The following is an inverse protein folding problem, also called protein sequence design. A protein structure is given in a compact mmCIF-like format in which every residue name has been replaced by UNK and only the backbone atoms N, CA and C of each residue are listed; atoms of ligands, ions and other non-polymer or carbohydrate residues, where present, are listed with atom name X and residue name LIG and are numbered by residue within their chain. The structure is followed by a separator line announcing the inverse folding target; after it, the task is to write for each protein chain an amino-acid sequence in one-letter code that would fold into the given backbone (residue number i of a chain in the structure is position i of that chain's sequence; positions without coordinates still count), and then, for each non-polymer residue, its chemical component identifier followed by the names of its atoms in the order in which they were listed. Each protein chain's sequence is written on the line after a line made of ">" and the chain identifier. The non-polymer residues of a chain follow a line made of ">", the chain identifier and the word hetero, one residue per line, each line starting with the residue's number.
data_IF_536683287761
#
_entry.id   IF_536683287761
#
_cell.length_a   1.000
_cell.length_b   1.000
_cell.length_c   1.000
_cell.angle_alpha   90.00
_cell.angle_beta   90.00
_cell.angle_gamma   90.00
#
_symmetry.space_group_name_H-M   'P 1'
#
loop_
_entity.id
_entity.type
_entity.pdbx_description
1 polymer ?
#
# COMPACT_ATOMS: atom_id res chain seq x y z
N UNK A 1 3.41 -11.29 7.71
CA UNK A 1 2.10 -10.75 8.67
C UNK A 1 1.12 -12.08 8.83
N UNK A 2 -0.11 -11.86 9.24
CA UNK A 2 -0.78 -13.01 10.18
C UNK A 2 -2.47 -13.01 9.41
N UNK A 3 -3.06 -13.77 8.78
CA UNK A 3 -4.45 -13.78 8.83
C UNK A 3 -5.22 -14.99 8.61
N UNK A 4 -6.48 -14.86 8.92
CA UNK A 4 -7.31 -16.15 9.56
C UNK A 4 -8.48 -16.19 7.79
N UNK A 5 -8.09 -17.47 7.59
CA UNK A 5 -9.20 -17.95 6.30
C UNK A 5 -9.54 -19.38 6.72
N UNK A 6 -10.78 -20.18 6.45
CA UNK A 6 -10.96 -21.49 6.40
C UNK A 6 -10.88 -21.87 7.41
N UNK A 7 -10.64 -21.68 8.91
CA UNK A 7 -10.06 -22.31 10.00
C UNK A 7 -8.74 -22.89 9.95
N UNK A 8 -8.02 -21.64 9.13
CA UNK A 8 -6.49 -21.89 9.62
C UNK A 8 -6.55 -20.77 9.66
N UNK A 9 -4.66 -20.40 10.23
CA UNK A 9 -4.25 -19.20 10.16
C UNK A 9 -2.71 -18.99 8.79
N UNK A 10 -3.06 -18.47 8.41
CA UNK A 10 -1.62 -17.72 7.82
C UNK A 10 -0.87 -16.87 7.41
N UNK A 11 0.83 -17.49 7.91
CA UNK A 11 1.57 -16.65 8.31
C UNK A 11 2.59 -16.37 7.20
N UNK A 12 2.53 -14.67 6.11
CA UNK A 12 3.89 -14.76 5.78
C UNK A 12 5.00 -14.33 6.69
N UNK A 13 5.87 -14.82 6.18
CA UNK A 13 7.07 -14.37 6.66
C UNK A 13 8.69 -14.87 5.13
N UNK A 14 9.29 -13.42 4.78
CA UNK A 14 9.95 -13.57 3.34
C UNK A 14 8.84 -13.28 2.13
N UNK A 15 9.42 -14.21 1.64
CA UNK A 15 8.69 -14.70 0.41
C UNK A 15 7.69 -15.97 0.25
N UNK A 16 7.59 -16.74 1.67
CA UNK A 16 6.70 -17.66 1.96
C UNK A 16 5.06 -17.34 2.68
N UNK A 17 4.50 -18.26 2.43
CA UNK A 17 3.15 -17.85 3.48
C UNK A 17 3.16 -19.48 3.74
N UNK A 18 2.98 -19.70 5.08
CA UNK A 18 2.62 -20.99 5.55
C UNK A 18 0.98 -21.29 6.61
N UNK A 19 0.16 -22.03 5.99
CA UNK A 19 -0.91 -22.49 6.40
C UNK A 19 -0.57 -22.91 7.85
N UNK A 20 -1.38 -23.03 9.17
CA UNK A 20 -1.59 -23.67 10.31
C UNK A 20 -2.01 -24.98 9.55
N UNK A 21 -2.11 -25.91 10.38
CA UNK A 21 -3.13 -27.57 10.23
C UNK A 21 -4.79 -26.90 10.80
N UNK A 22 -5.52 -27.18 9.89
CA UNK A 22 -7.21 -26.91 10.22
C UNK A 22 -7.44 -27.12 11.62
N UNK A 23 -7.93 -25.91 11.92
CA UNK A 23 -8.62 -25.26 13.67
C UNK A 23 -7.53 -25.66 14.64
N UNK A 24 -6.54 -26.33 14.48
CA UNK A 24 -4.71 -26.37 15.04
C UNK A 24 -4.27 -25.52 15.12
N UNK A 25 -4.07 -23.97 15.32
CA UNK A 25 -3.63 -22.76 14.98
C UNK A 25 -2.11 -22.25 15.10
N UNK A 26 -1.87 -23.18 16.08
CA UNK A 26 -0.56 -23.29 16.69
C UNK A 26 0.28 -23.82 15.71
N UNK A 27 -0.32 -25.36 15.07
CA UNK A 27 0.71 -26.34 14.21
C UNK A 27 0.90 -25.91 13.23
N UNK A 28 2.14 -25.47 12.97
CA UNK A 28 2.51 -25.46 11.53
C UNK A 28 3.52 -26.47 10.84
N UNK A 29 3.54 -26.95 9.69
CA UNK A 29 4.26 -27.79 8.83
C UNK A 29 4.91 -26.71 8.20
N UNK A 30 6.37 -26.91 8.54
CA UNK A 30 7.38 -25.89 7.88
C UNK A 30 7.43 -26.43 6.31
N UNK A 31 7.39 -27.69 5.75
CA UNK A 31 7.62 -27.94 4.18
C UNK A 31 6.03 -27.83 3.87
N UNK A 32 4.89 -27.28 4.44
CA UNK A 32 3.73 -27.08 3.66
C UNK A 32 3.89 -25.84 3.38
N UNK A 33 4.29 -25.36 2.61
CA UNK A 33 4.56 -23.70 2.09
C UNK A 33 4.09 -23.35 1.20
N UNK A 34 3.71 -22.16 1.05
CA UNK A 34 3.63 -21.37 -0.75
C UNK A 34 4.10 -20.48 -0.93
N UNK A 35 5.64 -20.75 -2.02
CA UNK A 35 6.63 -19.98 -2.59
C UNK A 35 5.93 -18.76 -3.79
N UNK A 36 6.79 -17.62 -3.28
CA UNK A 36 6.24 -16.65 -3.75
C UNK A 36 7.78 -15.78 -5.06
N UNK A 37 7.71 -14.80 -5.60
CA UNK A 37 8.88 -14.48 -6.41
C UNK A 37 9.73 -13.39 -5.47
N UNK A 38 9.00 -13.32 -4.50
CA UNK A 38 9.30 -11.46 -3.91
C UNK A 38 9.04 -11.67 -2.37
N UNK A 39 9.15 -10.67 -1.43
CA UNK A 39 8.85 -10.78 -0.23
C UNK A 39 6.95 -10.21 -0.03
N UNK A 40 6.16 -10.78 0.69
CA UNK A 40 5.00 -10.83 0.88
C UNK A 40 4.92 -9.47 1.51
N UNK A 41 4.03 -8.55 0.63
CA UNK A 41 3.79 -7.12 0.71
C UNK A 41 2.08 -7.44 1.00
N UNK A 42 1.38 -8.07 0.91
CA UNK A 42 0.09 -8.08 1.54
C UNK A 42 -0.22 -9.68 1.46
N UNK A 43 -0.83 -9.98 2.92
CA UNK A 43 -1.92 -11.05 2.86
C UNK A 43 -3.27 -10.86 3.29
N UNK A 44 -4.33 -10.76 3.24
CA UNK A 44 -5.74 -10.18 3.01
C UNK A 44 -6.89 -11.59 2.86
N UNK A 45 -8.03 -11.77 3.47
CA UNK A 45 -8.74 -12.61 3.59
C UNK A 45 -10.40 -11.88 3.39
N UNK A 46 -11.27 -12.02 2.17
CA UNK A 46 -12.57 -12.19 1.78
C UNK A 46 -12.89 -13.60 1.85
N UNK A 47 -14.41 -13.78 1.57
CA UNK A 47 -15.38 -14.61 1.90
C UNK A 47 -14.86 -16.09 0.99
N UNK A 48 -13.69 -15.89 0.31
CA UNK A 48 -13.85 -17.36 -0.75
C UNK A 48 -12.24 -17.19 -1.26
N UNK A 49 -11.54 -16.67 -0.39
CA UNK A 49 -9.82 -16.08 -0.84
C UNK A 49 -9.18 -15.31 -0.26
N UNK A 50 -8.14 -15.71 -0.14
CA UNK A 50 -6.73 -14.84 -0.06
C UNK A 50 -6.16 -13.94 -1.01
N UNK A 51 -6.34 -12.92 -1.34
CA UNK A 51 -5.39 -11.74 -1.74
C UNK A 51 -4.03 -11.81 -1.22
N UNK A 52 -3.05 -12.39 -2.13
CA UNK A 52 -1.27 -12.63 -1.52
C UNK A 52 -1.13 -11.27 -2.78
N UNK A 53 0.23 -10.55 -2.25
CA UNK A 53 0.98 -9.84 -2.90
C UNK A 53 2.22 -10.00 -2.52
N UNK A 54 3.59 -10.15 -4.12
CA UNK A 54 4.59 -10.27 -3.26
C UNK A 54 5.91 -8.92 -3.77
N UNK A 55 4.86 -8.16 -3.83
CA UNK A 55 5.77 -6.81 -3.99
C UNK A 55 5.89 -6.89 -5.64
N UNK A 56 5.70 -7.64 -6.59
CA UNK A 56 6.05 -7.79 -7.93
C UNK A 56 4.48 -8.05 -8.47
N UNK A 57 3.81 -8.56 -8.19
CA UNK A 57 1.95 -9.26 -8.54
C UNK A 57 1.23 -9.40 -7.14
N UNK A 58 -0.10 -9.49 -7.47
CA UNK A 58 -1.29 -9.85 -6.77
C UNK A 58 -1.56 -10.94 -7.63
N UNK A 59 -2.07 -12.20 -6.22
CA UNK A 59 -2.50 -13.37 -6.58
C UNK A 59 -3.79 -13.73 -5.71
N UNK A 60 -4.64 -14.25 -6.26
CA UNK A 60 -5.70 -14.65 -5.70
C UNK A 60 -5.59 -16.26 -5.29
N UNK A 61 -6.56 -16.71 -4.11
CA UNK A 61 -5.41 -18.19 -3.79
C UNK A 61 -6.85 -18.70 -2.71
N UNK A 62 -7.65 -19.21 -4.00
CA UNK A 62 -9.24 -19.99 -3.02
C UNK A 62 -8.56 -21.27 -2.33
N UNK A 63 -7.45 -22.05 -3.28
CA UNK A 63 -6.84 -23.40 -2.73
C UNK A 63 -5.20 -23.36 -2.74
N UNK A 64 -4.82 -23.36 -1.31
CA UNK A 64 -3.64 -23.13 -1.71
C UNK A 64 -2.71 -23.93 -2.67
N UNK A 65 -2.84 -24.92 -3.14
CA UNK A 65 -2.86 -25.44 -4.10
C UNK A 65 -2.63 -24.48 -5.56
N UNK A 66 -3.48 -24.00 -5.32
CA UNK A 66 -3.86 -23.19 -7.01
C UNK A 66 -3.99 -21.63 -6.41
N UNK A 67 -2.85 -20.98 -7.14
CA UNK A 67 -2.86 -19.40 -7.40
C UNK A 67 -3.02 -18.64 -8.60
N UNK A 68 -3.64 -17.74 -8.71
CA UNK A 68 -4.52 -16.83 -9.73
C UNK A 68 -3.40 -15.39 -9.97
N UNK A 69 -2.59 -15.24 -10.82
CA UNK A 69 -2.32 -13.89 -10.70
C UNK A 69 -3.30 -13.29 -11.09
N UNK A 70 -3.72 -12.15 -10.19
CA UNK A 70 -5.30 -10.92 -10.62
C UNK A 70 -4.76 -9.37 -10.76
N UNK A 71 -3.30 -9.22 -10.60
CA UNK A 71 -2.23 -8.05 -11.11
C UNK A 71 -1.22 -8.21 -11.41
N UNK A 72 -0.37 -7.62 -12.45
CA UNK A 72 0.98 -7.65 -12.70
C UNK A 72 1.71 -6.48 -11.73
N UNK A 73 1.24 -6.22 -10.55
CA UNK A 73 1.64 -5.35 -9.92
C UNK A 73 1.46 -5.60 -8.04
N UNK A 74 2.03 -5.50 -7.00
CA UNK A 74 2.25 -5.90 -5.41
C UNK A 74 1.39 -4.53 -5.03
N UNK A 75 1.71 -4.88 -3.39
CA UNK A 75 1.19 -4.06 -2.69
C UNK A 75 1.93 -3.26 -1.80
N UNK A 76 1.61 -2.19 -1.21
CA UNK A 76 2.62 -1.46 -0.14
C UNK A 76 2.41 -1.88 0.80
N UNK A 77 3.63 -2.57 1.56
CA UNK A 77 3.39 -3.06 2.89
C UNK A 77 2.45 -2.56 3.51
N UNK A 78 1.88 -2.61 4.48
CA UNK A 78 0.91 -2.43 5.89
C UNK A 78 -0.33 -1.35 5.28
N UNK A 79 -0.09 -1.18 3.70
CA UNK A 79 -1.41 -0.43 3.51
C UNK A 79 -3.00 -1.19 3.25
N UNK A 80 -2.89 -2.35 3.69
CA UNK A 80 -4.52 -3.03 3.54
C UNK A 80 -5.55 -2.73 4.74
N UNK A 81 -6.48 -2.40 4.24
CA UNK A 81 -7.47 -2.82 5.61
C UNK A 81 -8.70 -3.70 4.54
N UNK A 82 -9.13 -3.74 6.08
CA UNK A 82 -10.55 -4.94 5.36
C UNK A 82 -11.58 -3.49 5.54
N UNK A 83 -12.72 -4.20 4.92
CA UNK A 83 -13.70 -2.88 4.23
C UNK A 83 -15.22 -3.79 4.47
N UNK A 84 -15.88 -3.21 5.16
CA UNK A 84 -17.63 -3.83 4.39
C UNK A 84 -17.87 -2.88 3.16
N UNK A 85 -18.60 -4.11 2.33
CA UNK A 85 -18.17 -3.48 0.98
C UNK A 85 -19.93 -2.55 0.77
N UNK A 86 -20.76 -3.17 1.80
CA UNK A 86 -21.88 -1.88 1.88
C UNK A 86 -21.67 -0.32 2.43
N UNK A 87 -19.99 -0.25 2.63
CA UNK A 87 -20.16 1.02 3.15
C UNK A 87 -19.13 1.46 1.64
N UNK A 88 -19.02 0.75 0.53
CA UNK A 88 -18.66 1.63 -0.57
C UNK A 88 -19.04 1.66 -1.42
N UNK A 89 -19.24 2.49 -2.42
CA UNK A 89 -20.05 3.01 -3.69
C UNK A 89 -21.50 3.39 -3.29
N UNK A 90 -22.23 2.81 -3.93
CA UNK A 90 -23.70 2.98 -3.72
C UNK A 90 -24.33 1.85 -2.94
N UNK A 91 -23.12 1.26 -2.00
CA UNK A 91 -24.31 -0.04 -1.07
C UNK A 91 -24.27 -1.04 -1.80
N UNK A 92 -24.35 -1.11 -2.85
CA UNK A 92 -25.06 -2.43 -4.16
C UNK A 92 -23.98 -3.86 -3.65
N UNK A 93 -22.88 -3.37 -2.79
CA UNK A 93 -22.04 -4.94 -2.68
C UNK A 93 -22.00 -5.39 -0.91
N UNK A 94 -22.68 -6.40 -0.87
CA UNK A 94 -22.34 -7.16 0.42
C UNK A 94 -21.13 -8.22 0.60
N UNK A 95 -20.46 -8.03 1.78
CA UNK A 95 -19.40 -8.72 2.28
C UNK A 95 -18.19 -7.80 2.68
N UNK A 96 -16.96 -8.61 2.93
CA UNK A 96 -15.49 -8.34 3.29
C UNK A 96 -14.74 -7.45 1.90
N UNK A 97 -14.16 -6.36 1.90
CA UNK A 97 -13.69 -5.73 0.72
C UNK A 97 -12.13 -5.73 1.32
N UNK A 98 -10.86 -6.07 0.60
CA UNK A 98 -9.89 -5.42 1.10
C UNK A 98 -9.65 -4.40 -0.07
N UNK A 99 -8.94 -2.68 0.51
CA UNK A 99 -8.60 -1.92 0.47
C UNK A 99 -7.05 -1.67 0.47
N UNK A 100 -6.31 -1.65 -0.56
CA UNK A 100 -4.57 -1.28 0.16
C UNK A 100 -4.16 -0.15 -1.26
N UNK A 101 -2.93 -0.06 -0.74
CA UNK A 101 -2.28 0.68 -2.02
C UNK A 101 -1.10 -0.08 -2.83
N UNK A 102 -1.10 0.39 -4.11
CA UNK A 102 -0.36 -0.02 -4.73
C UNK A 102 0.50 0.90 -5.67
N UNK A 103 1.86 0.32 -6.57
CA UNK A 103 2.48 1.89 -7.49
C UNK A 103 1.68 1.88 -8.12
N UNK A 104 0.60 1.83 -8.48
CA UNK A 104 -0.25 1.92 -9.64
C UNK A 104 -1.92 2.86 -9.21
N UNK A 105 -1.59 3.20 -7.68
CA UNK A 105 -2.86 3.51 -6.81
C UNK A 105 -3.60 2.74 -6.07
N UNK A 106 -4.80 3.09 -5.72
CA UNK A 106 -5.40 2.60 -4.66
C UNK A 106 -6.14 1.46 -5.38
N UNK A 107 -6.13 -0.02 -4.92
CA UNK A 107 -6.96 -0.65 -5.28
C UNK A 107 -8.08 -1.35 -4.13
N UNK A 108 -8.88 -1.72 -4.87
CA UNK A 108 -10.00 -2.59 -4.57
C UNK A 108 -10.03 -4.34 -4.75
N UNK A 109 -9.79 -5.31 -3.93
CA UNK A 109 -10.16 -6.61 -4.10
C UNK A 109 -11.11 -6.98 -3.06
N UNK A 110 -12.55 -7.69 -3.92
CA UNK A 110 -13.57 -8.86 -3.51
C UNK A 110 -13.19 -9.78 -3.59
N UNK A 111 -14.17 -10.56 -3.09
CA UNK A 111 -15.02 -12.20 -3.75
C UNK A 111 -14.59 -12.66 -5.23
N UNK A 112 -14.17 -13.65 -5.21
CA UNK A 112 -13.88 -14.15 -6.47
C UNK A 112 -12.38 -13.83 -7.02
N UNK A 113 -11.82 -13.22 -6.03
CA UNK A 113 -10.46 -12.86 -7.04
C UNK A 113 -10.90 -11.54 -7.83
N UNK A 114 -12.10 -10.78 -7.72
CA UNK A 114 -11.84 -9.35 -8.51
C UNK A 114 -11.30 -8.31 -8.03
N UNK A 115 -11.00 -7.97 -8.55
CA UNK A 115 -9.73 -6.43 -8.56
C UNK A 115 -10.14 -5.21 -8.90
N UNK A 116 -10.05 -4.02 -8.46
CA UNK A 116 -10.12 -2.97 -9.45
C UNK A 116 -9.64 -1.82 -9.05
N UNK A 117 -8.39 -1.30 -9.61
CA UNK A 117 -7.93 -0.27 -9.16
C UNK A 117 -8.52 0.99 -9.40
N UNK A 118 -9.04 1.81 -8.56
CA UNK A 118 -9.88 3.08 -8.26
C UNK A 118 -9.37 4.00 -8.64
N UNK A 119 -7.49 4.11 -8.68
CA UNK A 119 -6.71 5.45 -9.13
C UNK A 119 -5.93 5.43 -10.40
N UNK A 120 -5.96 4.51 -11.02
CA UNK A 120 -5.24 4.34 -11.86
C UNK A 120 -4.64 4.76 -12.98
N UNK A 121 -5.98 6.32 -13.51
CA UNK A 121 -5.62 7.34 -14.09
C UNK A 121 -5.22 8.85 -13.56
N UNK A 122 -5.36 9.00 -12.33
CA UNK A 122 -5.00 9.82 -11.76
C UNK A 122 -3.78 10.22 -10.90
N UNK A 123 -3.08 9.09 -10.23
CA UNK A 123 -2.19 9.05 -9.36
C UNK A 123 -0.95 7.97 -9.13
N UNK A 124 0.17 8.70 -9.78
CA UNK A 124 1.16 7.77 -10.02
C UNK A 124 2.35 8.05 -8.13
N UNK A 125 2.50 7.09 -6.98
CA UNK A 125 3.08 7.70 -5.96
C UNK A 125 4.83 7.63 -6.69
N UNK A 126 5.59 8.08 -5.92
CA UNK A 126 6.62 7.26 -6.13
C UNK A 126 6.65 7.28 -3.86
N UNK A 127 6.37 6.30 -3.74
CA UNK A 127 6.01 6.06 -2.32
C UNK A 127 7.17 4.81 -1.89
N UNK A 128 7.41 5.31 -0.86
CA UNK A 128 8.13 4.23 0.27
C UNK A 128 8.27 2.58 0.19
N UNK A 129 8.51 1.92 0.65
CA UNK A 129 7.95 0.43 0.26
C UNK A 129 6.99 -0.38 1.75
N UNK A 130 6.69 0.97 2.17
CA UNK A 130 5.87 0.46 3.58
C UNK A 130 4.84 1.75 4.06
N UNK A 131 3.95 1.80 4.64
CA UNK A 131 2.66 2.61 4.90
C UNK A 131 2.10 2.09 6.24
N UNK A 132 0.39 3.17 6.32
CA UNK A 132 -0.38 2.49 7.17
C UNK A 132 -1.40 2.69 6.54
N UNK A 133 -2.88 2.02 6.35
CA UNK A 133 -4.19 2.43 5.55
C UNK A 133 -5.29 2.20 6.28
N UNK A 134 -5.93 3.13 6.88
CA UNK A 134 -7.50 2.95 7.54
C UNK A 134 -8.97 3.40 6.46
N UNK A 135 -9.06 2.51 6.66
CA UNK A 135 -10.87 3.18 5.95
C UNK A 135 -12.04 3.49 7.31
N UNK A 136 -12.41 4.69 7.19
CA UNK A 136 -12.90 5.05 7.97
C UNK A 136 -14.50 6.28 7.78
N UNK A 137 -15.43 6.06 8.23
CA UNK A 137 -16.78 6.84 8.02
C UNK A 137 -16.66 7.95 8.41
N UNK A 138 -16.83 9.08 8.00
CA UNK A 138 -16.98 10.83 8.51
C UNK A 138 -17.62 11.34 8.00
N UNK A 139 -18.88 11.94 8.51
CA UNK A 139 -20.26 12.97 8.32
C UNK A 139 -20.31 12.37 6.79
N UNK A 140 -20.84 11.06 6.99
CA UNK A 140 -21.49 10.62 5.45
C UNK A 140 -20.55 10.21 4.55
N UNK A 141 -19.45 10.29 4.47
CA UNK A 141 -18.15 9.85 3.71
C UNK A 141 -17.24 9.24 4.39
N UNK A 142 -17.42 8.34 3.44
CA UNK A 142 -16.62 7.22 3.11
C UNK A 142 -15.25 6.98 2.78
N UNK A 143 -14.20 7.33 3.33
CA UNK A 143 -12.87 7.46 3.05
C UNK A 143 -11.57 6.62 3.28
N UNK A 144 -11.05 6.31 2.39
CA UNK A 144 -9.92 5.29 2.86
C UNK A 144 -8.67 6.65 2.98
N UNK A 145 -7.80 6.41 3.96
CA UNK A 145 -6.99 7.50 3.90
C UNK A 145 -5.60 6.39 4.32
N UNK A 146 -4.49 6.83 3.89
CA UNK A 146 -3.45 6.31 4.34
C UNK A 146 -2.17 7.28 4.31
N UNK A 147 -1.02 6.42 4.62
CA UNK A 147 0.04 7.64 5.42
C UNK A 147 1.16 6.40 4.80
N UNK A 148 2.52 7.05 3.61
CA UNK A 148 3.38 6.37 2.77
C UNK A 148 4.72 6.83 3.68
N UNK A 149 5.73 6.11 3.68
CA UNK A 149 6.83 6.37 4.13
C UNK A 149 7.16 6.75 2.65
N UNK A 150 7.94 8.21 3.27
CA UNK A 150 8.60 8.99 1.92
C UNK A 150 9.43 8.17 1.29
N UNK A 151 9.81 7.70 -0.01
CA UNK A 151 11.25 7.28 -1.07
C UNK A 151 12.03 8.04 -0.08
N UNK A 152 13.01 7.64 0.21
CA UNK A 152 14.40 8.00 -0.21
C UNK A 152 15.00 8.58 -1.10
N UNK A 153 14.51 9.65 -1.53
CA UNK A 153 14.81 10.63 -2.57
C UNK A 153 14.58 11.83 -2.97
N UNK A 154 15.46 12.65 -2.68
CA UNK A 154 15.55 13.76 -1.92
C UNK A 154 15.35 14.32 -0.66
N UNK A 155 15.97 13.03 0.22
CA UNK A 155 16.39 13.47 1.25
C UNK A 155 17.64 15.08 1.07
N UNK A 156 17.55 15.47 -0.04
CA UNK A 156 18.68 16.77 -0.17
C UNK A 156 17.75 17.87 -0.74
N UNK A 157 16.32 17.75 -0.49
CA UNK A 157 15.85 19.04 -0.39
C UNK A 157 15.71 19.99 0.77
N UNK A 158 15.87 19.30 1.88
CA UNK A 158 15.77 19.51 3.42
C UNK A 158 17.21 20.45 3.46
N UNK A 159 17.84 20.96 3.05
CA UNK A 159 18.91 22.23 2.28
C UNK A 159 19.06 22.96 1.82
N UNK A 160 17.67 23.03 1.30
CA UNK A 160 17.45 24.25 0.06
C UNK A 160 16.48 25.57 0.66
N UNK A 161 16.61 25.99 1.92
CA UNK A 161 16.35 27.25 2.35
C UNK A 161 17.37 28.35 2.65
N UNK A 162 18.10 28.28 1.85
CA UNK A 162 19.16 29.19 2.07
C UNK A 162 19.73 29.99 0.80
N UNK A 163 18.81 30.09 -0.04
CA UNK A 163 18.99 30.83 -1.36
C UNK A 163 17.43 31.49 -1.87
N UNK A 164 16.74 32.13 -1.30
CA UNK A 164 16.00 33.54 -1.59
C UNK A 164 15.41 34.46 -0.81
N UNK A 165 17.05 35.01 -0.34
CA UNK A 165 17.14 36.36 0.39
C UNK A 165 18.04 36.91 0.45
N UNK A 166 18.56 37.03 -0.86
CA UNK A 166 19.74 38.02 -0.95
C UNK A 166 20.26 38.31 -2.25
N UNK A 167 19.74 38.42 -3.43
CA UNK A 167 20.51 38.66 -4.28
C UNK A 167 19.27 39.21 -5.64
N UNK A 168 18.80 40.30 -5.42
CA UNK A 168 17.88 41.22 -6.06
C UNK A 168 17.54 42.12 -5.02
N UNK A 169 18.39 43.53 -4.97
CA UNK A 169 18.56 44.84 -4.64
C UNK A 169 19.64 45.27 -4.51
N UNK A 170 20.49 45.31 -5.69
CA UNK A 170 21.53 46.64 -6.20
C UNK A 170 20.73 47.34 -6.90
N UNK A 171 20.37 48.52 -6.00
CA UNK A 171 19.78 50.00 -7.04
C UNK A 171 21.35 50.91 -6.70
N UNK A 172 21.77 51.62 -8.09
CA UNK A 172 22.96 52.36 -8.43
C UNK A 172 22.93 53.28 -7.65
N UNK A 173 24.11 53.51 -6.72
CA UNK A 173 24.39 54.84 -6.30
C UNK A 173 25.97 54.84 -6.71
N UNK A 174 25.41 56.19 -7.93
CA UNK A 174 27.35 56.44 -8.60
C UNK A 174 27.63 57.19 -6.82
N UNK A 175 29.13 57.21 -7.37
CA UNK A 175 30.11 57.67 -6.66
C UNK A 175 30.57 58.59 -7.18
N UNK A 176 30.77 59.68 -7.10
CA UNK A 176 31.24 61.06 -7.13
C UNK A 176 32.23 61.73 -5.39
N UNK A 177 32.57 62.30 -5.14
CA UNK A 177 34.44 62.38 -5.51
C UNK A 177 34.40 63.18 -4.65
N UNK A 178 36.02 63.45 -4.06
CA UNK A 178 36.61 64.57 -4.06
C UNK A 178 36.47 64.31 -1.76
N UNK A 179 37.88 63.94 -0.87
CA UNK A 179 38.19 64.18 -0.41
C UNK A 179 39.06 65.74 -0.31
N UNK A 180 38.16 67.45 0.82
CA UNK A 180 39.60 67.78 1.02
C UNK A 180 39.34 69.17 1.95
N UNK A 181 39.91 68.64 2.75
CA UNK A 181 40.45 70.16 4.18
C UNK A 181 39.00 70.01 5.32
#
# INVERSE_FOLDING_TARGET
>A
MLEYFNGRIYVADGQYVFPSKPYAYELFDLEDYMPFDGPISLLGAVEDGLFIADGKRTYFVKDPKVRVPVLPYGAITGTMTKIDLRLFGDGGMEGTGLMWISRKGIVLGTRGGSVRNLSESVYVFEAGSFGAGLFRQSNGHNQYVALLQGSVGESDAAYRWHKITSSNLELPFEATGELTN
#
